data_IF_714968004184
#
_entry.id   IF_714968004184
#
_cell.length_a   1.000
_cell.length_b   1.000
_cell.length_c   1.000
_cell.angle_alpha   90.00
_cell.angle_beta   90.00
_cell.angle_gamma   90.00
#
_symmetry.space_group_name_H-M   'P 1'
#
loop_
_entity.id
_entity.type
_entity.pdbx_description
1 polymer ?
#
# COMPACT_ATOMS: atom_id res chain seq x y z
N UNK A 1 -6.89 14.50 -4.92
CA UNK A 1 -6.98 13.50 -3.79
C UNK A 1 -6.27 12.38 -4.77
N UNK A 2 -5.53 11.72 -3.72
CA UNK A 2 -4.51 10.29 -4.81
C UNK A 2 -5.43 9.92 -4.13
N UNK A 3 -6.15 9.04 -5.19
CA UNK A 3 -7.27 7.81 -5.25
C UNK A 3 -6.48 6.09 -4.95
N UNK A 4 -5.34 5.71 -6.03
CA UNK A 4 -4.61 4.62 -5.82
C UNK A 4 -3.30 4.76 -4.59
N UNK A 5 -2.86 3.75 -3.81
CA UNK A 5 -1.95 3.79 -3.21
C UNK A 5 -1.00 2.69 -4.04
N UNK A 6 -0.01 2.31 -4.29
CA UNK A 6 1.02 1.55 -4.86
C UNK A 6 1.58 1.17 -3.37
N UNK A 7 1.84 -0.40 -3.12
CA UNK A 7 2.31 -0.82 -1.73
C UNK A 7 3.61 -1.50 -1.97
N UNK A 8 4.56 -1.50 -1.13
CA UNK A 8 5.67 -1.85 -1.72
C UNK A 8 6.49 -2.19 -0.22
N UNK A 9 7.31 -2.84 -0.33
CA UNK A 9 8.65 -3.58 0.99
C UNK A 9 9.76 -2.89 0.87
N UNK A 10 10.13 -2.12 1.60
CA UNK A 10 11.56 -1.44 1.27
C UNK A 10 12.40 -2.00 2.77
N UNK A 11 13.31 -2.57 2.93
CA UNK A 11 14.12 -3.08 4.27
C UNK A 11 12.72 -3.55 5.14
N UNK A 12 11.46 -4.07 4.45
CA UNK A 12 11.32 -5.44 5.55
C UNK A 12 10.06 -4.28 6.39
N UNK A 13 9.89 -3.22 5.67
CA UNK A 13 8.86 -1.96 5.83
C UNK A 13 7.91 -2.08 4.79
N UNK A 14 6.38 -2.03 5.24
CA UNK A 14 5.78 -1.40 4.37
C UNK A 14 5.37 -0.11 4.10
N UNK A 15 5.65 0.32 2.62
CA UNK A 15 5.57 1.74 2.14
C UNK A 15 4.83 1.65 1.05
N UNK A 16 4.13 2.86 0.88
CA UNK A 16 3.50 3.19 -0.22
C UNK A 16 3.82 4.48 -1.13
N UNK A 17 3.43 4.39 -2.38
CA UNK A 17 3.22 5.71 -3.43
C UNK A 17 1.94 6.18 -3.64
N UNK A 18 0.94 6.89 -3.03
CA UNK A 18 -0.06 7.59 -3.76
C UNK A 18 -0.13 8.00 -5.14
N UNK A 19 -0.93 7.84 -5.82
CA UNK A 19 -1.36 8.44 -7.01
C UNK A 19 -2.46 8.48 -7.52
N UNK A 20 -2.90 9.14 -8.70
CA UNK A 20 -3.76 10.34 -8.87
C UNK A 20 -4.54 9.09 -9.38
N UNK A 21 -4.02 8.42 -10.69
CA UNK A 21 -4.66 7.65 -11.44
C UNK A 21 -4.40 5.95 -11.42
N UNK A 22 -5.17 4.93 -12.22
CA UNK A 22 -4.12 3.89 -12.34
C UNK A 22 -3.38 3.30 -13.04
N UNK A 23 -3.20 3.93 -14.34
CA UNK A 23 -2.03 3.98 -15.11
C UNK A 23 -0.70 4.29 -14.03
N UNK A 24 -0.79 5.49 -13.81
CA UNK A 24 0.39 6.08 -12.86
C UNK A 24 0.45 4.81 -11.76
N UNK A 25 0.10 4.46 -11.28
CA UNK A 25 -0.21 3.47 -10.31
C UNK A 25 0.89 2.17 -10.72
N UNK A 26 0.09 1.50 -11.96
CA UNK A 26 0.73 0.18 -12.72
C UNK A 26 2.32 0.81 -12.96
N UNK A 27 2.44 1.93 -13.56
CA UNK A 27 3.64 2.74 -14.29
C UNK A 27 4.74 2.69 -12.89
N UNK A 28 4.44 3.18 -11.97
CA UNK A 28 4.88 2.84 -10.43
C UNK A 28 5.35 1.49 -10.22
N UNK A 29 4.46 0.49 -10.22
CA UNK A 29 4.31 -0.97 -9.48
C UNK A 29 5.51 -1.12 -10.53
N UNK A 30 5.56 -0.92 -12.19
CA UNK A 30 6.22 -1.62 -12.78
C UNK A 30 7.89 -0.95 -12.64
N UNK A 31 7.73 -0.03 -12.51
CA UNK A 31 9.06 0.54 -11.65
C UNK A 31 10.19 0.36 -10.40
N UNK A 32 8.80 -0.34 -9.83
CA UNK A 32 9.18 -0.57 -8.44
C UNK A 32 9.95 -2.42 -8.67
N UNK A 33 9.08 -2.65 -9.81
CA UNK A 33 9.35 -4.30 -9.87
C UNK A 33 11.05 -4.30 -10.62
N UNK A 34 11.49 -3.25 -11.18
CA UNK A 34 13.04 -3.26 -11.46
C UNK A 34 14.14 -3.05 -10.26
N UNK A 35 13.68 -2.48 -9.55
CA UNK A 35 14.38 -2.30 -8.20
C UNK A 35 15.07 -3.39 -7.19
N UNK A 36 16.20 -3.89 -7.44
CA UNK A 36 16.30 -5.10 -6.41
C UNK A 36 16.18 -5.00 -4.84
N UNK A 37 16.09 -3.40 -4.46
CA UNK A 37 16.01 -3.15 -3.29
C UNK A 37 14.71 -3.04 -2.50
N UNK A 38 13.37 -3.09 -3.25
CA UNK A 38 11.69 -3.13 -3.51
C UNK A 38 11.53 -3.94 -4.07
N UNK A 39 10.49 -4.63 -2.75
CA UNK A 39 9.43 -5.79 -3.47
C UNK A 39 7.90 -5.15 -3.65
N UNK A 40 8.12 -4.96 -4.79
CA UNK A 40 6.78 -4.51 -5.10
C UNK A 40 5.17 -6.06 -4.65
N UNK A 41 4.51 -5.28 -3.81
CA UNK A 41 3.30 -6.03 -3.51
C UNK A 41 1.85 -5.48 -4.20
N UNK A 42 1.66 -4.34 -4.76
CA UNK A 42 -0.13 -4.33 -5.43
C UNK A 42 -0.10 -3.25 -5.27
N UNK A 43 -1.47 -2.71 -5.99
CA UNK A 43 -2.51 -1.61 -6.05
C UNK A 43 -3.49 -1.67 -4.95
N UNK A 44 -3.33 -0.65 -4.05
CA UNK A 44 -4.74 -0.36 -3.42
C UNK A 44 -5.40 0.54 -4.09
N UNK A 45 -6.75 0.53 -3.81
CA UNK A 45 -7.67 1.30 -4.88
C UNK A 45 -8.42 1.87 -3.91
N UNK A 46 -8.42 3.17 -2.88
CA UNK A 46 -9.10 3.67 -2.00
C UNK A 46 -10.93 4.12 -2.10
N UNK A 47 -11.02 3.99 -3.44
CA UNK A 47 -13.14 4.25 -4.14
C UNK A 47 -13.63 2.83 -3.88
N UNK A 48 -12.69 1.68 -4.02
CA UNK A 48 -13.69 0.51 -3.67
C UNK A 48 -13.09 -0.25 -2.59
N UNK A 49 -12.04 -0.15 -2.48
CA UNK A 49 -11.09 -0.91 -1.20
C UNK A 49 -10.90 -2.31 -1.63
N UNK A 50 -10.55 -2.02 -3.24
CA UNK A 50 -10.14 -3.16 -3.83
C UNK A 50 -8.84 -3.31 -3.90
N UNK A 51 -7.94 -4.25 -3.71
CA UNK A 51 -6.32 -4.86 -3.47
C UNK A 51 -5.83 -5.62 -5.20
N UNK A 52 -5.27 -5.17 -5.98
CA UNK A 52 -4.87 -5.37 -7.43
C UNK A 52 -3.77 -6.10 -6.95
N UNK A 53 -3.40 -7.39 -6.74
CA UNK A 53 -1.84 -8.24 -6.25
C UNK A 53 -0.59 -7.63 -7.88
N UNK A 54 0.82 -7.53 -7.64
CA UNK A 54 1.60 -7.80 -7.92
C UNK A 54 1.42 -9.43 -8.63
N UNK A 55 1.73 -9.04 -10.28
CA UNK A 55 1.45 -10.70 -11.35
C UNK A 55 1.66 -11.79 -10.44
N UNK A 56 3.55 -12.10 -10.13
CA UNK A 56 3.70 -12.93 -9.65
C UNK A 56 3.53 -13.68 -8.03
N UNK A 57 2.83 -12.23 -7.39
CA UNK A 57 2.46 -12.47 -5.94
C UNK A 57 0.46 -13.57 -6.14
N UNK A 58 -0.24 -12.58 -7.36
CA UNK A 58 -1.31 -13.53 -7.89
C UNK A 58 -0.89 -14.13 -8.12
N UNK A 59 -0.51 -14.98 -8.87
CA UNK A 59 0.25 -16.57 -8.95
C UNK A 59 0.31 -17.18 -7.64
N UNK A 60 0.72 -16.95 -6.45
CA UNK A 60 1.17 -17.83 -5.36
C UNK A 60 -0.39 -17.93 -4.42
N UNK A 61 -1.10 -16.37 -4.72
CA UNK A 61 -2.28 -16.10 -3.89
C UNK A 61 -3.56 -17.21 -4.73
N UNK A 62 -3.28 -17.18 -5.44
CA UNK A 62 -4.33 -18.26 -6.50
C UNK A 62 -4.16 -19.76 -6.10
N UNK A 63 -3.16 -20.12 -5.72
CA UNK A 63 -2.90 -21.42 -5.22
C UNK A 63 -3.23 -21.69 -3.98
N UNK A 64 -3.56 -20.98 -2.84
CA UNK A 64 -3.63 -20.95 -1.59
C UNK A 64 -4.84 -21.37 -0.96
N UNK A 65 -5.19 -21.61 -0.24
CA UNK A 65 -6.32 -21.79 0.55
C UNK A 65 -7.46 -20.58 0.57
N UNK A 66 -8.66 -20.51 0.16
CA UNK A 66 -9.78 -19.78 0.80
C UNK A 66 -9.15 -18.78 1.83
N UNK A 67 -9.37 -19.40 2.94
CA UNK A 67 -9.12 -19.09 4.14
C UNK A 67 -7.51 -18.19 3.98
N UNK A 68 -6.35 -18.51 3.23
CA UNK A 68 -5.15 -17.47 3.22
C UNK A 68 -5.95 -16.63 2.56
N UNK A 69 -6.31 -16.71 1.34
CA UNK A 69 -6.36 -15.72 0.35
C UNK A 69 -7.19 -14.71 1.25
N UNK A 70 -8.42 -15.05 2.02
CA UNK A 70 -8.75 -14.00 2.72
C UNK A 70 -8.05 -13.23 3.83
N UNK A 71 -7.45 -14.13 4.54
CA UNK A 71 -6.33 -13.78 5.45
C UNK A 71 -5.33 -12.24 5.40
N UNK A 72 -4.67 -12.83 4.19
CA UNK A 72 -3.54 -12.35 3.30
C UNK A 72 -3.86 -11.10 2.81
N UNK A 73 -5.44 -10.85 1.79
CA UNK A 73 -6.11 -9.86 1.28
C UNK A 73 -6.65 -9.04 2.41
N UNK A 74 -7.16 -9.32 3.44
CA UNK A 74 -7.60 -8.21 5.00
C UNK A 74 -6.62 -7.58 5.03
N UNK A 75 -5.30 -8.45 5.89
CA UNK A 75 -3.99 -8.14 6.21
C UNK A 75 -3.63 -7.18 5.45
N UNK A 76 -3.49 -7.04 3.99
CA UNK A 76 -3.12 -5.90 2.85
C UNK A 76 -3.70 -5.08 2.78
N UNK A 77 -4.96 -4.96 2.90
CA UNK A 77 -5.99 -3.99 3.11
C UNK A 77 -6.06 -2.71 4.31
N UNK A 78 -5.34 -3.86 5.15
CA UNK A 78 -5.59 -2.94 6.60
C UNK A 78 -4.13 -2.10 6.90
N UNK A 79 -3.13 -2.73 6.75
CA UNK A 79 -1.48 -2.15 6.10
C UNK A 79 -1.85 -1.22 4.96
N UNK A 80 -2.50 -0.81 3.97
CA UNK A 80 -2.79 0.52 3.24
C UNK A 80 -3.55 1.32 3.18
N UNK A 81 -4.78 0.83 4.28
CA UNK A 81 -5.62 2.10 4.86
C UNK A 81 -4.48 2.96 5.89
N UNK A 82 -3.47 2.20 6.89
CA UNK A 82 -2.99 2.65 7.82
C UNK A 82 -2.07 3.90 7.27
N UNK A 83 -1.38 2.91 6.16
CA UNK A 83 -0.35 4.16 5.36
C UNK A 83 -1.06 5.30 4.86
N UNK A 84 -2.10 5.22 4.51
CA UNK A 84 -2.62 5.95 3.72
C UNK A 84 -3.15 7.52 4.73
N UNK A 85 -3.61 6.82 6.13
CA UNK A 85 -4.18 7.32 7.02
C UNK A 85 -2.75 8.36 7.97
N UNK A 86 -1.71 7.52 7.82
CA UNK A 86 -0.37 8.05 8.06
C UNK A 86 0.27 9.47 7.40
N UNK A 87 0.16 9.05 5.48
CA UNK A 87 0.55 9.91 4.85
C UNK A 87 -0.64 11.30 4.73
N UNK A 88 -1.85 10.91 5.22
CA UNK A 88 -2.98 12.11 5.23
C UNK A 88 -2.67 12.86 6.57
N UNK A 89 -2.75 12.66 7.74
CA UNK A 89 -2.19 13.03 9.15
C UNK A 89 -0.65 13.85 9.07
N UNK A 90 0.30 13.49 7.73
CA UNK A 90 1.20 13.90 7.92
C UNK A 90 1.10 15.29 7.10
N UNK A 91 0.81 16.60 7.59
CA UNK A 91 1.08 17.79 7.44
C UNK A 91 2.42 18.27 7.92
N UNK A 92 3.22 18.46 6.81
CA UNK A 92 4.44 18.87 7.53
C UNK A 92 4.58 20.84 7.20
N UNK A 93 3.21 21.34 7.57
CA UNK A 93 2.92 22.73 7.43
C UNK A 93 2.42 23.09 8.58
N UNK A 94 1.82 21.34 9.44
CA UNK A 94 1.06 21.72 11.38
C UNK A 94 2.07 21.46 12.14
N UNK A 95 3.38 21.54 12.02
CA UNK A 95 4.67 21.17 12.54
C UNK A 95 4.80 19.93 13.60
N UNK A 96 5.69 19.83 13.91
CA UNK A 96 5.27 18.61 15.22
C UNK A 96 4.82 19.14 16.36
N UNK A 97 3.49 18.74 15.74
CA UNK A 97 2.24 18.21 17.37
C UNK A 97 3.08 17.44 17.88
N UNK A 98 3.71 17.69 19.00
CA UNK A 98 3.87 16.95 20.61
C UNK A 98 2.77 16.23 20.31
N UNK A 99 2.29 14.43 21.13
CA UNK A 99 1.29 14.83 21.96
C UNK A 99 1.74 15.24 23.14
N UNK A 100 -0.14 16.07 23.66
CA UNK A 100 0.11 16.63 24.78
C UNK A 100 -0.86 15.08 25.19
N UNK A 101 0.56 15.31 26.78
CA UNK A 101 0.17 13.91 27.77
C UNK A 101 -0.02 15.07 28.62
N UNK A 102 -1.58 15.53 28.89
CA UNK A 102 -2.50 16.19 30.02
C UNK A 102 -3.72 15.55 30.03
N UNK A 103 -4.21 14.39 30.51
CA UNK A 103 -5.56 14.72 31.26
C UNK A 103 -5.15 14.30 32.43
#
# INVERSE_FOLDING_TARGET
MKRYSVIYLLREQYQHVGSATLSEAKTVLQKLSTDKRRIPIGIYDAKTELFEWEPNRQHELNNASISEQGNRGHHIITIAEALRRRDSGWHPADGFQRPSFFA
#
